data_IF_095256536440
#
_entry.id   IF_095256536440
#
_cell.length_a   1.000
_cell.length_b   1.000
_cell.length_c   1.000
_cell.angle_alpha   90.00
_cell.angle_beta   90.00
_cell.angle_gamma   90.00
#
_symmetry.space_group_name_H-M   'P 1'
#
loop_
_entity.id
_entity.type
_entity.pdbx_description
1 polymer ?
#
# COMPACT_ATOMS: atom_id res chain seq x y z
N UNK A 1 -19.55 16.47 -0.53
CA UNK A 1 -19.82 16.03 -1.37
C UNK A 1 -19.36 16.49 -2.87
N UNK A 2 -18.88 15.73 -3.46
CA UNK A 2 -18.59 15.86 -5.08
C UNK A 2 -18.99 14.26 -5.96
N UNK A 3 -19.52 15.01 -7.07
CA UNK A 3 -20.10 14.32 -7.64
C UNK A 3 -18.79 13.52 -7.98
N UNK A 4 -19.25 11.83 -8.72
CA UNK A 4 -18.03 11.38 -9.04
C UNK A 4 -18.60 10.11 -9.73
N UNK A 5 -18.24 9.96 -11.34
CA UNK A 5 -18.26 9.05 -12.29
C UNK A 5 -17.59 8.15 -12.05
N UNK A 6 -17.89 6.87 -11.80
CA UNK A 6 -17.17 5.81 -12.43
C UNK A 6 -16.90 5.27 -13.45
N UNK A 7 -16.02 4.72 -14.39
CA UNK A 7 -15.94 3.92 -15.67
C UNK A 7 -15.01 3.14 -15.63
N UNK A 8 -15.61 2.01 -16.07
CA UNK A 8 -15.24 0.31 -15.81
C UNK A 8 -15.38 0.13 -17.00
N UNK A 9 -14.59 -0.86 -17.47
CA UNK A 9 -14.04 -2.11 -18.57
C UNK A 9 -13.55 -3.44 -18.01
N UNK A 10 -14.52 -4.11 -18.02
CA UNK A 10 -14.22 -5.15 -17.50
C UNK A 10 -13.91 -6.45 -18.22
N UNK A 11 -13.49 -5.84 -19.51
CA UNK A 11 -13.08 -6.86 -20.80
C UNK A 11 -12.43 -6.45 -21.51
N UNK A 12 -11.37 -6.96 -22.13
CA UNK A 12 -10.55 -6.50 -23.44
C UNK A 12 -11.44 -5.98 -24.41
N UNK A 13 -12.80 -6.26 -24.45
CA UNK A 13 -13.27 -5.65 -26.18
C UNK A 13 -14.06 -4.21 -25.48
N UNK A 14 -13.63 -3.46 -26.23
CA UNK A 14 -14.19 -1.75 -25.58
C UNK A 14 -16.14 -1.66 -25.28
N UNK A 15 -16.70 -2.74 -26.38
CA UNK A 15 -17.78 -2.62 -26.09
C UNK A 15 -18.10 -3.42 -24.34
N UNK A 16 -17.62 -3.39 -23.45
CA UNK A 16 -17.59 -4.13 -22.39
C UNK A 16 -17.81 -2.40 -20.90
N UNK A 17 -17.28 -1.72 -22.05
CA UNK A 17 -17.46 -0.28 -21.18
C UNK A 17 -18.31 -0.10 -20.69
N UNK A 18 -18.49 0.64 -19.29
CA UNK A 18 -19.68 1.22 -18.53
C UNK A 18 -19.68 1.89 -17.59
N UNK A 19 -20.11 3.07 -17.17
CA UNK A 19 -20.22 3.70 -16.13
C UNK A 19 -21.14 4.23 -15.31
N UNK A 20 -21.06 4.36 -14.06
CA UNK A 20 -22.04 5.06 -13.09
C UNK A 20 -21.72 5.95 -11.95
N UNK A 21 -22.42 7.04 -11.50
CA UNK A 21 -22.75 8.03 -10.98
C UNK A 21 -23.18 8.04 -9.88
N UNK A 22 -21.96 9.08 -8.84
CA UNK A 22 -22.51 8.89 -7.24
C UNK A 22 -22.36 10.12 -7.43
N UNK A 23 -23.23 10.43 -5.79
CA UNK A 23 -23.31 11.98 -4.70
C UNK A 23 -21.58 12.49 -4.60
N UNK A 24 -21.33 11.17 -4.14
CA UNK A 24 -19.51 11.66 -3.40
C UNK A 24 -18.81 10.69 -4.18
N UNK A 25 -17.55 10.49 -3.69
CA UNK A 25 -16.35 9.76 -3.66
C UNK A 25 -16.32 8.94 -2.79
N UNK A 26 -17.12 8.45 -1.39
CA UNK A 26 -17.43 7.86 -0.88
C UNK A 26 -18.60 6.95 -1.44
N UNK A 27 -19.44 6.81 -1.96
CA UNK A 27 -20.52 6.26 -2.69
C UNK A 27 -20.11 5.40 -3.88
N UNK A 28 -19.30 5.89 -4.32
CA UNK A 28 -18.28 5.54 -5.63
C UNK A 28 -17.72 4.11 -5.26
N UNK A 29 -17.06 4.40 -4.09
CA UNK A 29 -16.17 3.65 -3.55
C UNK A 29 -16.93 2.19 -3.07
N UNK A 30 -17.93 2.60 -2.25
CA UNK A 30 -18.85 1.41 -1.60
C UNK A 30 -19.58 0.81 -3.27
N UNK A 31 -19.25 1.71 -4.22
CA UNK A 31 -20.12 0.72 -5.79
C UNK A 31 -18.94 0.28 -6.31
N UNK A 32 -17.89 -0.08 -6.31
CA UNK A 32 -16.67 -0.72 -6.45
C UNK A 32 -16.99 -1.97 -5.54
N UNK A 33 -17.05 -2.22 -4.48
CA UNK A 33 -17.12 -2.74 -3.33
C UNK A 33 -18.00 -3.58 -4.08
N UNK A 34 -19.41 -3.09 -4.00
CA UNK A 34 -20.61 -3.65 -4.42
C UNK A 34 -20.14 -4.63 -6.22
N UNK A 35 -19.37 -3.95 -7.23
CA UNK A 35 -19.32 -4.63 -8.14
C UNK A 35 -18.63 -5.83 -8.23
N UNK A 36 -17.25 -5.97 -6.93
CA UNK A 36 -16.99 -7.13 -6.70
C UNK A 36 -17.65 -8.23 -5.57
N UNK A 37 -18.62 -7.73 -4.97
CA UNK A 37 -19.52 -8.68 -4.17
C UNK A 37 -20.29 -9.21 -5.13
N UNK A 38 -20.82 -8.98 -6.23
CA UNK A 38 -22.20 -8.91 -7.59
C UNK A 38 -21.26 -10.31 -7.98
N UNK A 39 -19.84 -10.20 -8.59
CA UNK A 39 -18.99 -11.33 -8.81
C UNK A 39 -18.54 -12.57 -7.99
N UNK A 40 -18.80 -11.96 -6.77
CA UNK A 40 -18.53 -13.09 -5.50
C UNK A 40 -19.81 -14.13 -5.38
N UNK A 41 -21.03 -13.57 -5.95
CA UNK A 41 -22.25 -13.56 -5.16
C UNK A 41 -23.12 -14.49 -6.64
N UNK A 42 -22.28 -14.21 -7.56
CA UNK A 42 -22.30 -15.12 -8.89
C UNK A 42 -21.56 -16.30 -9.03
N UNK A 43 -20.44 -16.34 -8.45
CA UNK A 43 -19.34 -17.46 -8.36
C UNK A 43 -20.10 -18.24 -7.34
N UNK A 44 -20.53 -17.54 -6.09
CA UNK A 44 -21.27 -19.11 -4.96
C UNK A 44 -22.81 -18.99 -5.08
N UNK A 45 -23.73 -19.34 -5.53
CA UNK A 45 -25.23 -19.30 -5.71
C UNK A 45 -25.35 -18.96 -4.27
N UNK A 46 -24.60 -20.36 -3.56
CA UNK A 46 -25.06 -21.23 -2.79
C UNK A 46 -24.89 -20.35 -0.99
N UNK A 47 -23.83 -19.57 -1.13
CA UNK A 47 -23.47 -19.12 0.03
C UNK A 47 -24.69 -17.54 0.52
N UNK A 48 -24.78 -17.75 1.27
CA UNK A 48 -25.75 -16.50 1.87
C UNK A 48 -25.30 -15.22 2.57
N UNK A 49 -23.84 -15.42 2.99
CA UNK A 49 -23.19 -14.40 3.69
C UNK A 49 -21.58 -14.42 2.92
N UNK A 50 -21.14 -13.59 2.13
CA UNK A 50 -19.49 -13.94 1.41
C UNK A 50 -18.75 -12.74 2.34
N UNK A 51 -17.28 -13.36 2.58
CA UNK A 51 -16.36 -12.45 3.51
C UNK A 51 -15.61 -12.62 2.37
N UNK A 52 -14.91 -11.27 2.15
CA UNK A 52 -13.54 -11.75 1.42
C UNK A 52 -12.56 -10.22 2.12
N UNK A 53 -11.21 -10.94 2.09
CA UNK A 53 -9.86 -9.97 2.49
C UNK A 53 -10.04 -8.93 1.53
N UNK A 54 -9.16 -7.34 2.21
CA UNK A 54 -9.14 -6.36 1.15
C UNK A 54 -8.33 -6.12 -0.25
N UNK A 55 -7.48 -7.36 0.20
CA UNK A 55 -6.37 -7.95 -0.70
C UNK A 55 -7.04 -8.47 -1.84
N UNK A 56 -7.97 -9.38 -1.95
CA UNK A 56 -9.10 -10.09 -2.96
C UNK A 56 -9.40 -8.96 -3.96
N UNK A 57 -10.11 -7.65 -3.23
CA UNK A 57 -11.00 -7.44 -3.91
C UNK A 57 -10.33 -6.18 -4.55
N UNK A 58 -8.25 -5.87 -4.16
CA UNK A 58 -7.30 -5.06 -4.90
C UNK A 58 -7.33 -6.17 -6.02
N UNK A 59 -6.70 -7.42 -5.90
CA UNK A 59 -6.56 -8.53 -7.09
C UNK A 59 -7.72 -8.36 -8.48
N UNK A 60 -8.97 -8.07 -7.97
CA UNK A 60 -9.95 -7.99 -8.41
C UNK A 60 -9.87 -6.71 -9.79
N UNK A 61 -9.81 -5.17 -8.86
CA UNK A 61 -9.40 -3.87 -9.52
C UNK A 61 -8.45 -4.20 -9.88
N UNK A 62 -6.97 -4.79 -10.14
CA UNK A 62 -6.05 -4.87 -10.70
C UNK A 62 -6.44 -5.83 -11.95
N UNK A 63 -6.85 -6.98 -12.20
CA UNK A 63 -7.19 -7.57 -13.39
C UNK A 63 -8.46 -6.93 -14.58
N UNK A 64 -9.08 -5.98 -13.94
CA UNK A 64 -10.22 -4.80 -14.91
C UNK A 64 -8.87 -4.60 -15.85
N UNK A 65 -9.91 -4.35 -17.16
CA UNK A 65 -9.05 -4.32 -18.45
C UNK A 65 -8.73 -2.37 -17.87
N UNK A 66 -9.74 -1.47 -17.36
CA UNK A 66 -9.37 -0.03 -17.56
C UNK A 66 -10.55 -0.11 -15.80
N UNK A 67 -10.08 0.59 -15.41
CA UNK A 67 -11.04 1.54 -13.62
C UNK A 67 -10.65 2.77 -13.87
N UNK A 68 -11.74 3.73 -13.71
CA UNK A 68 -10.83 5.14 -13.48
C UNK A 68 -12.36 5.68 -12.73
N UNK A 69 -11.93 6.92 -12.57
CA UNK A 69 -12.70 7.66 -11.79
C UNK A 69 -12.55 9.51 -12.19
N UNK A 70 -13.85 10.32 -12.01
CA UNK A 70 -14.05 11.53 -11.94
C UNK A 70 -14.21 12.52 -10.84
N UNK A 71 -13.71 12.51 -10.61
CA UNK A 71 -14.25 13.54 -9.49
C UNK A 71 -14.28 14.98 -9.58
N UNK A 72 -15.51 15.90 -9.66
CA UNK A 72 -15.92 16.96 -9.58
C UNK A 72 -15.41 18.05 -8.49
N UNK A 73 -14.58 19.26 -9.19
CA UNK A 73 -13.83 19.89 -8.51
C UNK A 73 -15.01 21.21 -8.62
N UNK A 74 -15.64 21.75 -7.36
CA UNK A 74 -16.16 22.96 -7.75
C UNK A 74 -15.44 24.02 -7.85
N UNK A 75 -14.26 24.10 -7.26
CA UNK A 75 -12.80 25.39 -7.37
C UNK A 75 -12.99 25.75 -8.98
N UNK A 76 -12.51 24.63 -9.51
CA UNK A 76 -12.28 24.96 -11.15
C UNK A 76 -13.43 24.58 -11.87
N UNK A 77 -14.52 24.25 -11.52
CA UNK A 77 -15.65 23.63 -12.53
C UNK A 77 -15.73 22.29 -13.65
N UNK A 78 -14.43 21.77 -13.12
CA UNK A 78 -14.33 20.22 -14.11
C UNK A 78 -14.16 19.10 -13.27
N UNK A 79 -13.94 18.32 -14.32
CA UNK A 79 -13.69 16.77 -13.37
C UNK A 79 -12.25 16.63 -13.36
N UNK A 80 -11.96 16.07 -12.39
CA UNK A 80 -10.52 15.74 -12.29
C UNK A 80 -10.54 13.91 -12.10
N UNK A 81 -9.63 13.13 -13.44
CA UNK A 81 -9.57 12.09 -13.43
C UNK A 81 -8.76 11.41 -12.37
N UNK A 82 -9.01 10.13 -12.11
CA UNK A 82 -8.47 8.87 -11.28
C UNK A 82 -8.25 7.81 -11.87
N UNK A 83 -6.57 6.88 -11.42
CA UNK A 83 -6.61 5.79 -11.67
C UNK A 83 -6.77 4.64 -10.48
N UNK A 84 -6.87 3.37 -11.20
CA UNK A 84 -7.23 2.42 -10.38
C UNK A 84 -6.37 2.45 -8.44
N UNK A 85 -5.09 2.68 -8.63
CA UNK A 85 -4.57 3.07 -7.68
C UNK A 85 -5.09 3.95 -6.40
N UNK A 86 -5.50 5.21 -6.87
CA UNK A 86 -5.97 6.07 -6.66
C UNK A 86 -7.55 5.78 -5.99
N UNK A 87 -8.50 4.97 -6.42
CA UNK A 87 -9.30 4.25 -6.06
C UNK A 87 -9.33 3.12 -5.19
N UNK A 88 -8.11 2.36 -5.14
CA UNK A 88 -8.14 1.17 -3.91
C UNK A 88 -7.84 1.77 -2.81
N UNK A 89 -7.05 2.77 -2.65
CA UNK A 89 -6.36 4.22 -1.65
C UNK A 89 -7.77 4.52 -0.99
N UNK A 90 -8.72 5.15 -1.75
CA UNK A 90 -9.75 5.47 -0.99
C UNK A 90 -11.04 4.52 -0.77
N UNK A 91 -11.23 3.21 -1.07
CA UNK A 91 -11.62 2.08 -0.45
C UNK A 91 -10.85 1.60 0.49
N UNK A 92 -9.74 1.68 0.91
CA UNK A 92 -9.19 1.45 2.15
C UNK A 92 -9.48 2.05 3.26
N UNK A 93 -9.71 3.62 3.00
CA UNK A 93 -9.85 4.26 4.05
C UNK A 93 -11.34 4.31 3.79
N UNK A 94 -12.15 4.27 3.20
CA UNK A 94 -13.25 3.90 3.58
C UNK A 94 -13.73 2.84 4.49
N UNK A 95 -13.12 1.44 4.08
CA UNK A 95 -13.51 0.71 5.16
C UNK A 95 -12.85 0.48 6.26
N UNK A 96 -11.29 1.11 6.64
CA UNK A 96 -10.78 1.03 7.84
C UNK A 96 -11.49 2.76 8.78
N UNK A 97 -12.51 3.24 7.79
CA UNK A 97 -13.54 4.39 8.70
C UNK A 97 -14.35 3.73 9.30
N UNK A 98 -15.31 2.83 8.33
CA UNK A 98 -16.17 1.39 8.86
C UNK A 98 -16.16 0.72 9.87
N UNK A 99 -14.41 0.47 10.60
CA UNK A 99 -14.61 -0.86 11.08
C UNK A 99 -13.54 0.14 12.35
N UNK A 100 -14.17 1.65 12.68
CA UNK A 100 -14.02 2.40 13.53
C UNK A 100 -12.56 2.42 14.11
N UNK A 101 -11.69 1.98 13.21
CA UNK A 101 -9.68 2.22 13.83
C UNK A 101 -9.92 3.75 13.37
N UNK A 102 -9.60 4.70 14.41
CA UNK A 102 -9.34 6.09 14.26
C UNK A 102 -7.64 5.71 14.34
N UNK A 103 -6.76 5.05 13.71
CA UNK A 103 -5.38 5.29 13.70
C UNK A 103 -5.31 6.05 12.20
N UNK A 104 -4.07 6.72 12.28
CA UNK A 104 -3.93 7.99 11.18
C UNK A 104 -3.64 7.53 9.85
N UNK A 105 -4.58 8.14 9.20
CA UNK A 105 -4.69 7.50 6.93
C UNK A 105 -3.87 7.62 6.95
N UNK A 106 -2.16 6.83 7.12
CA UNK A 106 -1.21 6.89 6.76
C UNK A 106 -0.47 5.39 6.52
N UNK A 107 -1.08 4.68 6.96
CA UNK A 107 -0.23 3.25 6.84
C UNK A 107 -0.38 2.66 5.96
N UNK A 108 -1.31 2.63 5.52
CA UNK A 108 -2.11 1.22 3.98
C UNK A 108 -1.81 1.77 2.70
N UNK A 109 -1.08 2.98 2.72
CA UNK A 109 -1.10 3.61 1.06
C UNK A 109 0.27 3.34 0.47
N UNK A 110 1.69 3.32 1.47
CA UNK A 110 2.75 3.11 1.39
C UNK A 110 3.20 1.83 0.61
N UNK A 111 2.91 0.74 -0.02
CA UNK A 111 2.91 -0.32 -0.06
C UNK A 111 3.21 -0.13 -1.76
N UNK A 112 3.08 0.95 -2.63
CA UNK A 112 2.89 0.97 -4.21
C UNK A 112 3.91 2.12 -4.06
N UNK A 113 4.62 3.18 -3.27
CA UNK A 113 4.83 4.62 -3.71
C UNK A 113 6.55 4.34 -3.62
N UNK A 114 7.06 4.84 -4.73
CA UNK A 114 8.69 4.88 -5.19
C UNK A 114 9.19 5.23 -3.67
N UNK A 115 10.45 4.69 -3.21
CA UNK A 115 10.83 5.05 -1.79
C UNK A 115 12.26 4.45 -1.84
N UNK A 116 12.94 5.86 -1.34
CA UNK A 116 14.20 6.23 -1.78
C UNK A 116 15.22 6.07 -0.12
N UNK A 117 15.44 4.58 0.13
CA UNK A 117 16.25 4.90 1.43
C UNK A 117 17.63 4.98 1.12
N UNK A 118 17.98 5.79 2.43
CA UNK A 118 19.36 6.04 2.85
C UNK A 118 19.78 5.90 4.46
N UNK A 119 21.03 5.08 3.95
CA UNK A 119 21.48 4.73 4.98
C UNK A 119 22.95 5.07 5.50
N UNK A 120 23.46 5.55 6.51
CA UNK A 120 24.83 5.36 6.91
C UNK A 120 25.21 4.42 8.22
N UNK A 121 25.89 3.50 7.71
CA UNK A 121 25.89 2.32 8.77
C UNK A 121 27.67 2.48 9.43
N UNK A 122 28.31 3.69 8.95
CA UNK A 122 29.41 4.03 9.61
C UNK A 122 29.59 5.31 10.30
N UNK A 123 30.54 5.52 11.46
CA UNK A 123 30.85 7.30 11.94
C UNK A 123 31.15 8.13 10.68
N UNK A 124 31.85 7.68 9.54
CA UNK A 124 32.77 8.27 8.04
C UNK A 124 31.32 8.37 7.38
N UNK A 125 31.22 9.80 7.36
CA UNK A 125 30.15 10.03 5.64
C UNK A 125 30.36 9.26 4.98
N UNK A 126 31.88 8.98 4.24
CA UNK A 126 31.83 8.01 3.08
C UNK A 126 31.01 6.84 3.41
N UNK A 127 30.32 6.54 4.28
CA UNK A 127 29.94 4.95 4.12
C UNK A 127 28.81 5.49 4.25
N UNK A 128 27.79 6.40 3.39
CA UNK A 128 26.53 6.73 2.80
C UNK A 128 26.44 6.17 1.86
N UNK A 129 25.34 5.36 1.76
CA UNK A 129 24.54 4.75 0.88
C UNK A 129 23.00 4.92 0.75
N UNK A 130 22.49 4.76 -0.49
CA UNK A 130 21.21 4.71 -1.06
C UNK A 130 20.69 3.60 -1.67
N UNK A 131 19.78 3.38 -1.52
CA UNK A 131 18.80 2.31 -2.57
C UNK A 131 17.32 2.98 -2.68
N UNK A 132 17.06 2.12 -3.92
CA UNK A 132 15.54 2.46 -4.52
C UNK A 132 15.31 1.49 -4.40
N UNK A 133 13.59 1.61 -4.32
CA UNK A 133 12.50 0.87 -4.37
C UNK A 133 10.90 1.12 -5.14
N UNK A 134 10.24 0.07 -5.61
CA UNK A 134 9.10 0.28 -6.22
C UNK A 134 8.02 0.96 -5.26
N UNK A 135 8.25 0.82 -3.74
CA UNK A 135 7.14 0.17 -2.73
C UNK A 135 7.99 0.74 -1.36
N UNK A 136 7.06 1.06 -0.22
CA UNK A 136 7.60 1.06 0.63
C UNK A 136 7.60 -0.31 1.43
N UNK A 137 7.09 -0.99 1.14
CA UNK A 137 7.08 -2.52 1.25
C UNK A 137 8.13 -3.22 0.85
N UNK A 138 8.81 -3.04 0.01
CA UNK A 138 9.75 -3.54 -0.61
C UNK A 138 10.78 -2.59 0.11
N UNK A 139 10.70 -1.48 0.29
CA UNK A 139 11.96 -0.86 0.88
C UNK A 139 12.52 -1.19 2.67
N UNK A 140 11.09 -1.32 3.60
CA UNK A 140 10.97 -1.95 4.58
C UNK A 140 11.79 -3.60 4.62
N UNK A 141 11.56 -4.57 3.48
CA UNK A 141 12.06 -6.18 3.49
C UNK A 141 13.83 -5.13 3.41
N UNK A 142 14.32 -4.19 2.20
CA UNK A 142 15.53 -4.10 2.08
C UNK A 142 16.46 -3.67 3.39
N UNK A 143 15.78 -3.31 4.86
CA UNK A 143 16.47 -2.64 5.84
C UNK A 143 16.17 -4.42 6.75
N UNK A 144 15.53 -5.49 6.30
CA UNK A 144 14.95 -6.23 6.98
C UNK A 144 16.32 -6.82 6.48
N UNK A 145 16.70 -6.92 4.78
CA UNK A 145 17.53 -7.87 4.35
C UNK A 145 19.01 -7.17 4.76
N UNK A 146 19.40 -6.07 5.01
CA UNK A 146 20.89 -4.98 5.67
C UNK A 146 21.09 -6.13 6.53
N UNK A 147 20.12 -6.20 7.54
CA UNK A 147 20.22 -7.14 9.08
C UNK A 147 20.82 -8.41 8.50
N UNK A 148 19.96 -8.91 8.05
CA UNK A 148 20.15 -10.33 7.55
C UNK A 148 21.55 -10.93 6.99
N UNK A 149 21.92 -9.91 6.55
CA UNK A 149 23.69 -9.94 5.37
C UNK A 149 24.92 -9.54 6.56
N UNK A 150 24.17 -8.98 7.35
CA UNK A 150 25.68 -8.56 8.73
C UNK A 150 25.38 -10.07 9.85
N UNK A 151 24.18 -10.42 9.82
CA UNK A 151 24.08 -11.66 10.90
C UNK A 151 24.85 -12.82 9.60
N UNK A 152 24.69 -13.17 8.92
CA UNK A 152 25.22 -14.08 7.59
C UNK A 152 26.52 -13.82 7.92
N UNK A 153 27.30 -12.50 7.37
CA UNK A 153 28.53 -12.42 7.60
C UNK A 153 28.93 -12.73 9.33
N UNK A 154 28.39 -12.28 10.03
CA UNK A 154 28.71 -12.75 11.65
C UNK A 154 28.85 -14.47 12.08
N UNK A 155 27.95 -15.22 11.04
CA UNK A 155 27.67 -16.30 11.27
C UNK A 155 27.82 -16.98 10.12
N UNK A 156 28.42 -17.34 9.33
CA UNK A 156 28.68 -18.11 8.15
C UNK A 156 28.97 -19.41 7.60
N UNK A 157 28.62 -20.21 8.81
CA UNK A 157 28.32 -21.75 8.95
C UNK A 157 26.54 -22.19 9.10
N UNK A 158 25.76 -20.86 9.45
CA UNK A 158 24.38 -20.61 9.79
C UNK A 158 24.03 -20.73 8.62
N UNK A 159 23.36 -21.80 8.23
CA UNK A 159 22.42 -22.29 6.81
C UNK A 159 20.80 -21.21 6.89
N UNK A 160 20.18 -21.28 7.85
CA UNK A 160 19.15 -20.54 8.12
C UNK A 160 19.19 -19.25 9.55
N UNK A 161 18.99 -18.26 9.17
CA UNK A 161 19.03 -16.79 10.18
C UNK A 161 18.06 -17.00 10.90
N UNK A 162 17.62 -16.73 12.04
CA UNK A 162 16.44 -16.24 12.65
C UNK A 162 16.71 -15.45 13.59
N UNK A 163 15.94 -14.40 13.99
CA UNK A 163 16.27 -13.03 15.18
C UNK A 163 14.94 -12.64 15.29
N UNK A 164 14.87 -11.92 16.70
CA UNK A 164 13.65 -11.55 17.25
C UNK A 164 13.43 -9.76 16.64
N UNK A 165 12.05 -9.49 16.38
CA UNK A 165 12.20 -7.90 15.83
C UNK A 165 12.86 -7.43 17.16
N UNK A 166 13.23 -7.01 18.30
CA UNK A 166 14.02 -6.53 18.88
C UNK A 166 15.30 -6.40 18.34
N UNK A 167 15.60 -7.31 17.91
CA UNK A 167 17.33 -7.71 17.67
C UNK A 167 17.64 -6.49 16.45
N UNK A 168 16.36 -6.79 15.64
CA UNK A 168 16.47 -6.14 13.99
C UNK A 168 15.89 -4.28 14.54
N UNK A 169 15.10 -3.67 15.58
CA UNK A 169 15.11 -2.50 15.83
C UNK A 169 16.45 -2.30 16.68
N UNK A 170 17.22 -2.87 17.58
CA UNK A 170 18.41 -2.70 18.23
C UNK A 170 19.48 -2.00 16.98
N UNK A 171 19.82 -2.98 15.97
CA UNK A 171 20.84 -3.07 14.80
C UNK A 171 20.26 -1.47 13.65
N UNK A 172 19.06 -1.30 13.87
CA UNK A 172 18.39 0.20 13.48
C UNK A 172 19.28 1.33 14.02
N UNK A 173 18.71 1.34 15.49
CA UNK A 173 19.52 2.33 16.04
C UNK A 173 20.79 2.35 16.49
N UNK A 174 21.54 1.64 16.28
CA UNK A 174 23.00 1.61 16.28
C UNK A 174 23.39 2.25 14.83
N UNK A 175 22.72 1.67 13.74
CA UNK A 175 22.98 2.96 12.53
C UNK A 175 22.98 4.59 12.66
N UNK A 176 24.14 5.20 12.46
CA UNK A 176 24.22 6.23 12.52
C UNK A 176 23.42 7.55 11.63
N UNK A 177 23.04 6.86 11.13
CA UNK A 177 21.44 7.64 10.28
C UNK A 177 20.93 6.70 9.54
N UNK A 178 19.53 6.24 9.24
CA UNK A 178 18.47 6.02 8.56
C UNK A 178 17.78 6.42 8.51
N UNK A 179 17.67 6.81 7.31
CA UNK A 179 16.04 7.55 6.64
C UNK A 179 15.66 7.14 5.31
N UNK A 180 14.06 7.58 5.16
CA UNK A 180 13.68 6.71 3.84
C UNK A 180 13.08 8.14 2.83
N UNK A 181 12.60 8.44 1.91
CA UNK A 181 12.49 9.26 0.94
C UNK A 181 10.75 8.84 0.48
N UNK A 182 9.72 8.76 0.86
CA UNK A 182 8.51 8.29 -0.03
C UNK A 182 8.09 9.43 -1.02
N UNK A 183 7.84 8.90 -2.15
CA UNK A 183 7.20 9.58 -3.06
C UNK A 183 5.84 9.73 -3.35
N UNK A 184 5.18 11.01 -2.68
CA UNK A 184 3.83 11.38 -2.79
C UNK A 184 3.59 12.19 -4.27
N UNK A 185 2.86 11.01 -4.74
CA UNK A 185 1.95 11.76 -5.81
C UNK A 185 0.93 12.87 -5.97
N UNK A 186 0.14 13.05 -5.14
CA UNK A 186 -0.95 13.93 -5.08
C UNK A 186 0.46 15.69 -4.80
N UNK A 187 1.63 15.83 -4.50
CA UNK A 187 2.26 16.58 -4.28
C UNK A 187 3.39 16.67 -5.70
N UNK A 188 3.34 15.58 -5.91
CA UNK A 188 4.72 15.50 -6.79
C UNK A 188 6.11 15.29 -6.26
N UNK A 189 6.15 15.29 -4.79
CA UNK A 189 7.72 15.02 -4.46
C UNK A 189 7.66 14.37 -3.14
N UNK A 190 8.79 14.15 -2.76
CA UNK A 190 9.27 13.17 -1.65
C UNK A 190 8.92 13.67 -0.42
N UNK A 191 8.38 12.96 0.67
CA UNK A 191 8.62 12.91 2.06
C UNK A 191 9.68 12.48 2.85
N UNK A 192 10.40 12.97 3.96
CA UNK A 192 11.31 12.13 4.46
C UNK A 192 10.62 11.65 5.84
N UNK A 193 11.17 10.63 6.20
CA UNK A 193 10.84 9.57 7.19
C UNK A 193 12.42 9.49 8.17
N UNK A 194 11.91 9.35 9.50
CA UNK A 194 13.22 8.84 10.32
C UNK A 194 13.08 7.15 10.33
N UNK A 195 13.84 7.02 11.60
CA UNK A 195 14.05 5.56 12.25
C UNK A 195 12.67 4.85 12.73
N UNK A 196 12.13 5.74 13.27
CA UNK A 196 11.30 5.46 14.64
C UNK A 196 9.97 5.45 13.29
N UNK A 197 9.67 5.52 12.00
CA UNK A 197 8.41 5.59 11.48
C UNK A 197 9.26 3.96 10.76
N UNK A 198 10.07 3.67 10.25
CA UNK A 198 10.47 2.95 9.59
C UNK A 198 10.28 1.61 10.07
N UNK A 199 10.98 1.84 11.82
CA UNK A 199 10.65 0.63 12.69
C UNK A 199 9.74 0.38 12.41
N UNK A 200 8.18 1.13 12.93
CA UNK A 200 6.32 1.01 12.54
C UNK A 200 6.17 0.45 11.42
N UNK A 201 6.62 0.93 10.41
CA UNK A 201 6.53 0.06 8.77
C UNK A 201 7.05 -1.41 8.85
N UNK A 202 8.03 -1.68 9.54
CA UNK A 202 8.87 -2.76 9.64
C UNK A 202 7.88 -3.65 10.51
N UNK A 203 7.45 -3.43 11.60
CA UNK A 203 6.52 -4.24 12.66
C UNK A 203 5.12 -4.31 11.57
N UNK A 204 4.72 -3.54 11.27
CA UNK A 204 2.97 -3.89 10.47
C UNK A 204 3.39 -4.71 9.08
N UNK A 205 4.65 -4.80 8.53
CA UNK A 205 5.11 -5.47 8.13
C UNK A 205 4.99 -6.85 8.00
N UNK A 206 5.61 -6.78 9.00
CA UNK A 206 6.30 -8.75 9.56
C UNK A 206 4.67 -9.18 10.53
N UNK A 207 4.40 -8.55 10.77
CA UNK A 207 2.95 -8.98 11.42
C UNK A 207 1.84 -9.44 10.27
N UNK A 208 1.91 -8.66 9.17
CA UNK A 208 1.03 -9.17 8.18
C UNK A 208 1.40 -9.98 7.47
N UNK A 209 2.83 -10.66 7.59
CA UNK A 209 3.52 -11.95 6.61
C UNK A 209 3.37 -13.13 7.36
N UNK A 210 3.24 -12.43 8.66
CA UNK A 210 2.95 -13.60 9.54
C UNK A 210 1.24 -14.21 10.18
N UNK A 211 0.73 -13.25 9.78
CA UNK A 211 -1.27 -13.25 9.67
C UNK A 211 -1.71 -13.88 8.35
N UNK A 212 -0.58 -13.92 7.35
CA UNK A 212 -1.65 -14.66 5.84
C UNK A 212 -0.51 -16.64 6.16
N UNK A 213 -0.32 -16.83 7.42
CA UNK A 213 0.24 -18.62 7.01
C UNK A 213 -0.33 -19.03 8.15
N UNK A 214 -1.56 -18.56 8.79
CA UNK A 214 -2.63 -19.02 9.45
C UNK A 214 -3.88 -19.53 9.28
#
# INVERSE_FOLDING_TARGET
MSHTILLVQPGQHPETRTYSDYESVNECMEGVCKIYEEQLKRRNPNTPTITYDISQLFDFVDQLIDLSCLVYQKSTNTYAPYNKEWIKEKIYVLLRQAAGTNAPAADGMYGMSHTILLVQPGQHPETRTYSDYESVNECMEGVCKIYEEQLKRRNPNTPTITYDISQLFDFVDQLIDLSCLVYQKSTNTYAPYNKEWIKEKIYVLLRQAAGTNA
#
